data_IF_776990213168
#
_entry.id   IF_776990213168
#
_cell.length_a   1.000
_cell.length_b   1.000
_cell.length_c   1.000
_cell.angle_alpha   90.00
_cell.angle_beta   90.00
_cell.angle_gamma   90.00
#
_symmetry.space_group_name_H-M   'P 1'
#
loop_
_entity.id
_entity.type
_entity.pdbx_description
1 polymer ?
#
# COMPACT_ATOMS: atom_id res chain seq x y z
N UNK A 1 -7.73 -22.49 -4.94
CA UNK A 1 -5.89 -22.37 -4.77
C UNK A 1 -5.83 -21.10 -5.05
N UNK A 2 -6.38 -19.69 -6.03
CA UNK A 2 -6.08 -18.92 -5.69
C UNK A 2 -6.12 -17.79 -4.45
N UNK A 3 -7.51 -18.14 -3.74
CA UNK A 3 -7.31 -17.17 -2.48
C UNK A 3 -5.97 -17.53 -1.44
N UNK A 4 -5.56 -19.14 -1.63
CA UNK A 4 -4.06 -19.22 -0.51
C UNK A 4 -2.93 -18.47 -1.03
N UNK A 5 -3.22 -18.49 -2.62
CA UNK A 5 -1.52 -17.36 -2.89
C UNK A 5 -2.16 -16.24 -2.87
N UNK A 6 -3.51 -15.39 -2.68
CA UNK A 6 -3.18 -14.16 -2.23
C UNK A 6 -3.47 -14.00 -0.47
N UNK A 7 -3.54 -14.70 0.29
CA UNK A 7 -3.41 -14.70 1.26
C UNK A 7 -1.66 -14.71 2.00
N UNK A 8 -1.08 -15.41 1.28
CA UNK A 8 0.73 -15.51 1.17
C UNK A 8 1.06 -14.41 1.01
N UNK A 9 0.77 -13.95 -0.71
CA UNK A 9 1.16 -12.88 -0.94
C UNK A 9 1.10 -11.36 0.04
N UNK A 10 -0.11 -11.61 0.54
CA UNK A 10 -0.47 -10.62 1.80
C UNK A 10 0.69 -10.70 2.99
N UNK A 11 0.64 -11.51 3.50
CA UNK A 11 1.73 -11.76 4.49
C UNK A 11 3.01 -11.94 4.29
N UNK A 12 3.59 -12.21 3.21
CA UNK A 12 4.89 -11.80 2.43
C UNK A 12 5.27 -10.06 2.37
N UNK A 13 3.92 -9.50 1.66
CA UNK A 13 4.43 -8.37 1.64
C UNK A 13 4.27 -7.40 3.05
N UNK A 14 3.62 -7.79 4.18
CA UNK A 14 3.60 -7.06 5.73
C UNK A 14 4.67 -7.48 6.06
N UNK A 15 5.32 -8.79 5.82
CA UNK A 15 6.81 -9.37 6.56
C UNK A 15 7.54 -8.21 5.42
N UNK A 16 7.65 -7.64 4.37
CA UNK A 16 8.83 -7.76 3.62
C UNK A 16 8.91 -5.77 4.67
N UNK A 17 7.36 -5.06 4.52
CA UNK A 17 7.50 -4.10 5.14
C UNK A 17 8.19 -3.79 6.40
N UNK A 18 7.69 -4.93 7.35
CA UNK A 18 8.31 -4.70 9.05
C UNK A 18 9.79 -5.03 9.08
N UNK A 19 10.14 -5.52 8.00
CA UNK A 19 11.81 -6.12 8.14
C UNK A 19 12.50 -4.62 7.13
N UNK A 20 11.93 -4.04 6.51
CA UNK A 20 12.58 -2.86 5.78
C UNK A 20 12.44 -2.00 6.99
N UNK A 21 11.47 -1.34 7.60
CA UNK A 21 11.01 -1.17 8.80
C UNK A 21 11.96 -1.17 9.89
N UNK A 22 12.18 -2.10 10.51
CA UNK A 22 13.71 -2.55 11.41
C UNK A 22 14.69 -2.00 10.71
N UNK A 23 14.96 -2.93 9.65
CA UNK A 23 16.60 -2.05 8.96
C UNK A 23 16.76 -0.59 8.90
N UNK A 24 15.72 -0.12 8.28
CA UNK A 24 15.77 1.70 8.66
C UNK A 24 15.75 2.15 9.91
N UNK A 25 14.94 1.91 10.68
CA UNK A 25 14.57 2.55 12.26
C UNK A 25 15.64 1.94 12.90
N UNK A 26 15.70 0.48 13.14
CA UNK A 26 16.51 0.14 14.67
C UNK A 26 18.28 -0.16 14.20
N UNK A 27 18.20 -0.97 12.75
CA UNK A 27 19.76 -0.85 12.11
C UNK A 27 20.42 0.38 11.51
N UNK A 28 19.41 1.03 11.29
CA UNK A 28 20.24 2.58 10.42
C UNK A 28 21.01 1.94 9.71
N UNK A 29 20.46 1.10 8.71
CA UNK A 29 21.31 1.20 7.68
C UNK A 29 21.42 2.33 6.08
N UNK A 30 20.73 3.27 6.31
CA UNK A 30 20.48 4.47 5.60
C UNK A 30 21.20 5.32 6.54
N UNK A 31 21.61 6.55 5.93
CA UNK A 31 22.25 7.68 6.34
C UNK A 31 20.68 8.19 6.52
N UNK A 32 20.94 9.59 7.40
CA UNK A 32 19.91 10.38 8.13
C UNK A 32 19.14 10.68 6.62
N UNK A 33 19.87 11.58 5.55
CA UNK A 33 18.79 12.01 4.79
C UNK A 33 17.88 10.35 3.51
N UNK A 34 18.68 9.13 3.56
CA UNK A 34 17.73 8.43 3.47
C UNK A 34 16.47 7.71 4.58
N UNK A 35 16.94 8.14 5.76
CA UNK A 35 15.99 7.93 7.11
C UNK A 35 14.73 8.51 6.61
N UNK A 36 15.23 10.22 6.57
CA UNK A 36 14.27 11.19 6.17
C UNK A 36 12.88 11.18 5.11
N UNK A 37 14.12 10.80 4.05
CA UNK A 37 13.31 10.84 2.76
C UNK A 37 11.83 8.86 2.89
N UNK A 38 12.46 7.75 3.76
CA UNK A 38 12.16 6.64 3.88
C UNK A 38 10.83 6.90 5.14
N UNK A 39 11.12 7.81 5.89
CA UNK A 39 9.74 8.18 6.44
C UNK A 39 8.85 9.06 5.69
N UNK A 40 9.38 10.35 5.46
CA UNK A 40 8.28 11.17 4.96
C UNK A 40 7.70 10.08 3.24
N UNK A 41 7.90 9.34 2.95
CA UNK A 41 7.22 8.27 1.98
C UNK A 41 6.26 7.57 2.84
N UNK A 42 6.50 6.84 3.84
CA UNK A 42 5.35 6.01 4.76
C UNK A 42 4.63 7.02 5.02
N UNK A 43 4.83 8.18 5.62
CA UNK A 43 3.53 9.02 6.03
C UNK A 43 2.91 9.41 4.63
N UNK A 44 3.06 9.98 3.63
CA UNK A 44 2.45 9.59 2.27
C UNK A 44 1.89 8.37 2.14
N UNK A 45 2.54 7.40 2.46
CA UNK A 45 1.81 6.47 1.82
C UNK A 45 0.65 6.07 2.61
N UNK A 46 0.81 6.33 4.03
CA UNK A 46 -0.27 5.96 4.90
C UNK A 46 -1.35 7.05 4.85
N UNK A 47 -1.39 8.64 4.33
CA UNK A 47 -2.29 9.24 4.03
C UNK A 47 -2.67 9.09 2.81
N UNK A 48 -2.13 8.63 1.71
CA UNK A 48 -2.47 8.04 0.36
C UNK A 48 -3.30 6.40 0.61
N UNK A 49 -3.12 5.62 1.54
CA UNK A 49 -4.41 4.51 1.85
C UNK A 49 -5.28 5.22 2.45
N UNK A 50 -5.24 6.20 3.66
CA UNK A 50 -6.72 6.30 4.27
C UNK A 50 -7.84 7.15 3.23
N UNK A 51 -6.87 8.00 2.41
CA UNK A 51 -7.33 8.91 1.23
C UNK A 51 -8.34 8.00 0.27
N UNK A 52 -7.20 7.13 -0.14
CA UNK A 52 -7.86 6.79 -1.33
C UNK A 52 -8.95 5.43 -0.89
N UNK A 53 -8.99 4.81 0.46
CA UNK A 53 -9.95 4.33 1.43
C UNK A 53 -10.94 4.72 1.13
N UNK A 54 -11.32 6.06 2.07
CA UNK A 54 -12.48 6.37 2.47
C UNK A 54 -12.97 7.76 1.98
N UNK A 55 -12.31 8.24 0.59
CA UNK A 55 -12.30 9.77 0.62
C UNK A 55 -12.78 9.14 -1.28
N UNK A 56 -12.04 8.31 -2.00
CA UNK A 56 -12.14 8.04 -3.26
C UNK A 56 -13.48 7.17 -3.85
N UNK A 57 -14.04 7.88 -4.79
CA UNK A 57 -15.35 7.14 -5.23
C UNK A 57 -15.11 7.29 -6.53
N UNK A 58 -15.67 5.99 -7.02
CA UNK A 58 -15.52 5.70 -8.79
C UNK A 58 -16.50 4.50 -9.21
N UNK A 59 -17.36 4.94 -10.70
CA UNK A 59 -17.70 4.26 -11.18
C UNK A 59 -17.79 3.74 -12.37
N UNK A 60 -17.67 2.51 -12.32
CA UNK A 60 -17.13 1.49 -13.29
C UNK A 60 -18.51 1.22 -14.83
N UNK A 61 -19.65 1.65 -13.70
CA UNK A 61 -21.12 2.15 -14.87
C UNK A 61 -22.01 2.90 -14.38
N UNK A 62 -22.68 3.47 -14.91
CA UNK A 62 -23.98 4.09 -14.36
C UNK A 62 -24.70 3.79 -12.91
N UNK A 63 -24.75 2.69 -12.79
CA UNK A 63 -25.39 1.65 -11.93
C UNK A 63 -24.45 1.40 -10.79
N UNK A 64 -23.09 1.22 -10.72
CA UNK A 64 -22.18 0.89 -10.03
C UNK A 64 -21.70 1.85 -9.63
N UNK A 65 -21.11 1.82 -7.88
CA UNK A 65 -20.31 2.63 -7.03
C UNK A 65 -19.65 2.28 -6.55
N UNK A 66 -17.97 2.30 -6.44
CA UNK A 66 -17.68 1.84 -5.77
C UNK A 66 -16.67 2.74 -4.87
N UNK A 67 -16.41 2.84 -3.21
CA UNK A 67 -15.69 3.51 -2.39
C UNK A 67 -14.60 2.84 -1.90
N UNK A 68 -13.56 3.33 -1.91
CA UNK A 68 -12.33 2.76 -1.25
C UNK A 68 -11.57 2.08 -2.85
N UNK A 69 -10.40 2.88 -2.87
CA UNK A 69 -8.98 1.69 -3.82
C UNK A 69 -7.34 1.79 -3.09
N UNK A 70 -6.83 0.25 -3.61
CA UNK A 70 -7.91 -0.38 -4.73
C UNK A 70 -8.43 -1.08 -4.23
N UNK A 71 -8.40 -1.55 -2.71
CA UNK A 71 -9.61 -2.95 -2.34
C UNK A 71 -10.74 -1.60 -1.82
N UNK A 72 -12.01 -2.01 -2.58
CA UNK A 72 -13.12 -1.29 -2.03
C UNK A 72 -13.60 -1.70 -0.99
N UNK A 73 -13.97 -0.80 0.04
CA UNK A 73 -14.38 -1.45 1.59
C UNK A 73 -16.01 -1.61 1.48
N UNK A 74 -16.84 -0.82 0.04
CA UNK A 74 -18.48 -0.44 -0.04
C UNK A 74 -18.33 -0.31 -1.62
N UNK A 75 -19.77 -1.33 -1.76
CA UNK A 75 -20.01 -0.99 -3.30
C UNK A 75 -21.66 -0.97 -2.97
N UNK A 76 -21.90 0.35 -4.11
CA UNK A 76 -23.74 0.71 -4.07
C UNK A 76 -23.51 0.04 -5.73
N UNK A 77 -25.08 -0.54 -6.01
CA UNK A 77 -25.69 -1.27 -6.96
C UNK A 77 -26.79 -0.44 -6.81
N UNK A 78 -27.37 0.19 -8.22
CA UNK A 78 -28.57 0.22 -8.36
C UNK A 78 -29.34 -0.69 -9.85
N UNK A 79 -30.51 -0.96 -9.66
CA UNK A 79 -31.01 -1.53 -10.93
C UNK A 79 -31.70 -0.87 -12.27
N UNK A 80 -31.95 0.55 -11.90
CA UNK A 80 -32.48 1.40 -13.12
C UNK A 80 -31.70 2.77 -12.18
N UNK A 81 -31.78 3.99 -13.42
CA UNK A 81 -31.52 5.05 -12.87
C UNK A 81 -32.29 5.89 -11.55
N UNK A 82 -33.39 5.80 -11.45
CA UNK A 82 -34.85 5.89 -10.64
C UNK A 82 -34.66 4.98 -9.31
N UNK A 83 -33.55 3.76 -9.20
CA UNK A 83 -33.55 3.06 -8.39
C UNK A 83 -32.61 3.99 -6.93
N UNK A 84 -33.65 3.39 -6.24
CA UNK A 84 -32.27 3.87 -5.24
C UNK A 84 -30.84 2.88 -5.01
N UNK A 85 -29.66 3.19 -4.14
CA UNK A 85 -28.86 2.63 -4.33
C UNK A 85 -28.61 1.61 -3.16
N UNK A 86 -28.46 0.56 -3.37
CA UNK A 86 -28.64 -0.81 -2.52
C UNK A 86 -27.19 -1.08 -2.29
N UNK A 87 -27.04 -0.89 -0.86
CA UNK A 87 -25.67 -1.43 -0.41
C UNK A 87 -25.59 -2.77 -0.04
N UNK A 88 -24.01 -3.27 -1.09
CA UNK A 88 -23.55 -4.78 -0.88
C UNK A 88 -21.97 -4.12 -0.33
N UNK A 89 -22.77 -4.79 1.02
CA UNK A 89 -21.63 -4.81 1.78
C UNK A 89 -20.88 -5.93 1.95
N UNK A 90 -19.89 -6.49 1.47
CA UNK A 90 -18.73 -6.95 1.17
C UNK A 90 -18.13 -7.40 2.60
N UNK A 91 -17.22 -9.04 2.61
CA UNK A 91 -16.73 -8.64 4.00
C UNK A 91 -15.27 -7.59 3.70
N UNK A 92 -15.14 -6.58 2.66
CA UNK A 92 -14.21 -5.46 2.90
C UNK A 92 -14.67 -4.73 3.23
N UNK A 93 -15.52 -4.54 4.27
CA UNK A 93 -15.94 -3.49 4.84
C UNK A 93 -14.85 -3.31 6.46
N UNK A 94 -14.45 -4.69 6.65
CA UNK A 94 -13.51 -4.43 7.69
C UNK A 94 -11.93 -4.81 7.54
N UNK A 95 -11.91 -5.59 6.13
CA UNK A 95 -10.64 -5.54 6.23
C UNK A 95 -10.33 -4.72 4.59
N UNK A 96 -11.10 -3.48 4.53
CA UNK A 96 -10.74 -3.42 2.97
C UNK A 96 -9.30 -2.07 3.10
N UNK A 97 -9.70 -1.35 4.45
CA UNK A 97 -8.01 -0.75 5.29
C UNK A 97 -7.33 -1.01 5.16
N UNK A 98 -7.19 -1.99 6.32
CA UNK A 98 -5.61 -2.88 6.25
C UNK A 98 -5.09 -3.12 4.81
N UNK A 99 -6.19 -3.73 3.81
CA UNK A 99 -5.45 -4.11 2.61
C UNK A 99 -4.45 -3.34 2.35
N UNK A 100 -5.73 -1.80 1.94
CA UNK A 100 -4.94 -0.44 1.02
C UNK A 100 -3.60 -0.09 1.58
N UNK A 101 -3.85 -0.31 3.23
CA UNK A 101 -2.43 -0.12 3.64
C UNK A 101 -1.37 -0.36 3.74
N UNK A 102 -1.82 -1.97 3.63
CA UNK A 102 -0.44 -2.45 3.34
C UNK A 102 0.50 -2.43 1.50
N UNK A 103 -0.85 -2.10 0.79
CA UNK A 103 -0.40 -1.90 -0.59
C UNK A 103 0.26 -0.55 -0.81
N UNK A 104 -0.20 0.52 -0.31
CA UNK A 104 0.54 1.53 0.05
C UNK A 104 1.82 1.77 0.58
N UNK A 105 2.37 0.85 1.78
CA UNK A 105 3.22 0.84 2.56
C UNK A 105 4.48 -0.11 1.99
N UNK A 106 3.54 -0.74 0.95
CA UNK A 106 5.01 -1.36 -0.28
C UNK A 106 5.98 0.02 -0.58
N UNK A 107 5.39 0.95 -1.26
CA UNK A 107 6.37 2.37 -1.48
C UNK A 107 7.25 2.36 -0.88
N UNK A 108 7.19 2.99 0.78
CA UNK A 108 8.59 2.68 1.38
C UNK A 108 9.55 1.51 1.46
N UNK A 109 9.01 0.59 1.37
CA UNK A 109 9.98 -0.14 1.29
C UNK A 109 10.36 -0.86 0.08
N UNK A 110 9.92 -0.55 -1.29
CA UNK A 110 10.25 -0.21 -2.41
C UNK A 110 11.72 0.50 -2.28
N UNK A 111 11.45 1.75 -1.80
CA UNK A 111 12.20 3.12 -1.62
C UNK A 111 13.73 2.10 -1.08
N UNK A 112 13.57 1.29 0.37
CA UNK A 112 14.41 0.79 0.99
C UNK A 112 15.53 -0.03 0.11
N UNK A 113 14.47 -0.57 -0.24
CA UNK A 113 15.79 -1.49 -1.42
C UNK A 113 16.75 -0.58 -2.54
N UNK A 114 15.58 0.10 -3.20
CA UNK A 114 16.46 0.88 -3.95
C UNK A 114 17.46 1.83 -3.71
N UNK A 115 17.39 2.61 -2.70
CA UNK A 115 18.46 3.48 -2.04
C UNK A 115 19.63 2.60 -1.19
N UNK A 116 19.20 1.38 -0.76
CA UNK A 116 20.48 -0.13 -0.21
C UNK A 116 21.35 -0.21 -1.86
N UNK A 117 20.55 -0.31 -2.78
CA UNK A 117 21.23 -0.85 -3.47
C UNK A 117 21.86 0.28 -4.32
N UNK A 118 21.86 1.40 -4.23
CA UNK A 118 22.54 2.40 -4.59
C UNK A 118 24.12 2.56 -3.38
N UNK A 119 23.98 2.04 -2.21
CA UNK A 119 24.84 2.50 -1.57
C UNK A 119 25.68 1.70 -1.57
N UNK A 120 25.41 0.34 -2.00
CA UNK A 120 26.47 -0.92 -2.63
C UNK A 120 27.01 -0.63 -3.76
N UNK A 121 26.78 0.19 -4.54
CA UNK A 121 27.18 0.76 -5.87
C UNK A 121 28.33 1.14 -5.41
N UNK A 122 27.94 2.40 -4.86
CA UNK A 122 28.57 2.88 -4.79
C UNK A 122 30.30 3.19 -3.62
N UNK A 123 29.88 2.06 -2.69
CA UNK A 123 31.02 1.56 -1.84
C UNK A 123 32.30 0.55 -2.85
N UNK A 124 31.19 -0.51 -3.82
CA UNK A 124 32.14 -0.82 -4.99
C UNK A 124 33.38 -0.04 -5.78
N UNK A 125 32.56 0.87 -5.48
CA UNK A 125 33.37 1.76 -7.09
C UNK A 125 34.93 2.48 -5.87
N UNK A 126 34.47 3.17 -4.97
CA UNK A 126 35.24 3.65 -3.91
C UNK A 126 36.55 2.45 -3.49
N UNK A 127 36.09 0.98 -3.89
CA UNK A 127 37.52 -0.11 -3.47
C UNK A 127 38.15 -0.44 -5.04
N UNK A 128 38.14 0.17 -5.50
CA UNK A 128 38.59 0.19 -7.34
C UNK A 128 39.37 1.41 -7.56
N UNK A 129 39.81 2.18 -6.53
CA UNK A 129 40.71 3.61 -6.87
C UNK A 129 41.93 3.43 -5.88
#
# INVERSE_FOLDING_TARGET
MMGWLLLMAFFAAAGVIAWSAYFVVIERRLNTNGLIFYIAIAIAAAAGAVWSTFYYVYFPNENTRFHGWPVPYIVFQRVDADSRWADYVGPTLLVGMPMNFIIFMLAPAIVFLFLSCLQVGKSRDATRE
#
